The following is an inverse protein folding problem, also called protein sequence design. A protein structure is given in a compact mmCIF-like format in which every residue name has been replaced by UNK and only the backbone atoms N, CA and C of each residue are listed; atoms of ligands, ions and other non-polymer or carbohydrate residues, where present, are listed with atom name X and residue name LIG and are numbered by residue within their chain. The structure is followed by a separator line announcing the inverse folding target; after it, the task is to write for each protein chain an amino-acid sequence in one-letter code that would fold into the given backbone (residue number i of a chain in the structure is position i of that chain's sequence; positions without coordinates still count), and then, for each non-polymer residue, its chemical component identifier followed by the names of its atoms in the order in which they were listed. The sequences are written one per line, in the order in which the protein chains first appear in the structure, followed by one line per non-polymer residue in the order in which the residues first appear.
data_IF_801520849515
#
_entry.id   IF_801520849515
#
_cell.length_a   1.000
_cell.length_b   1.000
_cell.length_c   1.000
_cell.angle_alpha   90.00
_cell.angle_beta   90.00
_cell.angle_gamma   90.00
#
_symmetry.space_group_name_H-M   'P 1'
#
loop_
_entity.id
_entity.type
_entity.pdbx_description
1 polymer ?
#
# COMPACT_ATOMS: atom_id res chain seq x y z
N UNK A 1 13.73 -10.15 29.19
CA UNK A 1 13.53 -10.06 27.68
C UNK A 1 13.17 -8.80 27.99
N UNK A 2 14.29 -7.68 26.61
CA UNK A 2 14.15 -6.41 26.26
C UNK A 2 12.81 -6.66 25.22
N UNK A 3 11.76 -6.30 25.02
CA UNK A 3 10.97 -6.27 24.11
C UNK A 3 11.40 -4.91 22.89
N UNK A 4 12.05 -5.40 21.96
CA UNK A 4 12.30 -4.68 20.78
C UNK A 4 10.94 -4.15 19.99
N UNK A 5 10.94 -2.86 20.63
CA UNK A 5 9.31 -2.14 19.94
C UNK A 5 10.13 -1.54 18.58
N UNK A 6 9.26 -2.17 17.39
CA UNK A 6 9.59 -1.87 16.51
C UNK A 6 8.94 -0.20 15.95
N UNK A 7 8.03 -0.05 16.87
CA UNK A 7 7.38 1.44 17.02
C UNK A 7 7.38 1.51 18.26
N UNK A 8 7.76 2.98 18.45
CA UNK A 8 7.98 3.36 19.93
C UNK A 8 6.94 4.40 20.35
N UNK A 9 6.34 4.65 20.81
CA UNK A 9 5.02 5.42 21.25
C UNK A 9 5.57 6.95 20.25
N UNK A 10 4.36 6.36 18.87
CA UNK A 10 4.23 7.20 17.82
C UNK A 10 3.04 7.62 18.17
N UNK A 11 3.09 8.89 17.91
CA UNK A 11 1.55 10.06 17.74
C UNK A 11 1.74 10.58 16.54
N UNK A 12 1.32 10.67 15.24
CA UNK A 12 0.98 11.10 14.21
C UNK A 12 -0.38 11.67 13.52
N UNK A 13 -0.49 12.65 13.09
CA UNK A 13 -1.94 13.45 11.88
C UNK A 13 -1.10 12.66 10.71
N UNK A 14 -1.92 12.34 9.63
CA UNK A 14 -1.74 12.36 8.24
C UNK A 14 -2.73 13.10 7.82
N UNK A 15 -2.72 14.31 7.29
CA UNK A 15 -3.79 15.38 7.05
C UNK A 15 -4.86 14.67 5.98
N UNK A 16 -5.62 14.64 5.76
CA UNK A 16 -6.57 14.05 4.33
C UNK A 16 -6.27 15.14 3.24
N UNK A 17 -6.46 13.75 2.24
CA UNK A 17 -6.31 14.90 0.78
C UNK A 17 -4.88 14.90 0.68
N UNK A 18 -3.83 14.63 2.00
CA UNK A 18 -2.28 14.88 1.24
C UNK A 18 -1.32 14.32 1.21
N UNK A 19 -0.39 13.70 0.46
CA UNK A 19 0.25 12.69 -0.28
C UNK A 19 1.56 12.40 0.49
N UNK A 20 1.71 11.59 1.56
CA UNK A 20 2.52 11.88 2.39
C UNK A 20 3.97 10.58 1.91
N UNK A 21 5.17 10.86 2.38
CA UNK A 21 6.07 10.22 1.59
C UNK A 21 6.92 9.93 3.47
N UNK A 22 6.84 8.24 3.09
CA UNK A 22 7.66 7.68 4.42
C UNK A 22 9.22 7.29 4.47
N UNK A 23 10.42 7.92 5.15
CA UNK A 23 11.62 7.57 4.28
C UNK A 23 12.00 6.59 6.08
N UNK A 24 13.14 5.92 5.68
CA UNK A 24 13.56 5.45 6.99
C UNK A 24 14.32 4.33 6.37
N UNK A 25 15.39 3.48 6.89
CA UNK A 25 16.51 3.05 6.83
C UNK A 25 15.61 1.35 6.91
N UNK A 26 16.13 0.03 6.13
CA UNK A 26 15.89 -1.11 6.21
C UNK A 26 15.69 -1.83 7.81
N UNK A 27 14.36 -2.36 8.07
CA UNK A 27 14.20 -2.64 9.71
C UNK A 27 13.63 -1.26 10.48
N UNK A 28 13.47 -0.44 9.58
CA UNK A 28 12.88 0.78 10.46
C UNK A 28 11.29 1.22 11.03
N UNK A 29 10.67 -0.14 10.68
CA UNK A 29 9.16 -0.08 10.82
C UNK A 29 8.23 0.38 9.72
N UNK A 30 8.49 0.95 8.46
CA UNK A 30 8.16 1.30 7.45
C UNK A 30 6.97 0.66 7.40
N UNK A 31 6.81 -0.80 7.34
CA UNK A 31 5.93 -1.79 6.25
C UNK A 31 4.57 -2.11 7.99
N UNK A 32 5.45 -1.86 8.92
CA UNK A 32 4.67 -2.27 10.14
C UNK A 32 3.60 -1.08 10.40
N UNK A 33 4.05 0.22 9.85
CA UNK A 33 3.31 1.43 10.52
C UNK A 33 2.12 1.01 9.64
N UNK A 34 2.57 0.85 7.99
CA UNK A 34 1.41 0.12 7.10
C UNK A 34 0.46 -0.15 7.12
N UNK A 35 0.63 -1.59 7.86
CA UNK A 35 -0.03 -2.12 8.10
C UNK A 35 -0.87 -1.97 9.66
N UNK A 36 -0.34 -1.20 10.66
CA UNK A 36 -0.94 -0.43 11.29
C UNK A 36 -2.21 0.61 11.15
N UNK A 37 -1.88 1.28 10.41
CA UNK A 37 -2.16 2.36 9.39
C UNK A 37 -3.96 1.78 9.17
N UNK A 38 -2.96 0.77 7.83
CA UNK A 38 -4.36 -0.13 6.91
C UNK A 38 -5.08 -0.69 7.61
N UNK A 39 -4.93 -1.13 9.14
CA UNK A 39 -5.92 -2.41 10.33
C UNK A 39 -5.69 -3.45 9.83
N UNK A 40 -4.36 -3.98 9.44
CA UNK A 40 -3.97 -5.39 9.20
C UNK A 40 -3.48 -5.99 10.19
N UNK A 41 -2.81 -5.09 10.75
CA UNK A 41 -2.42 -5.28 12.63
C UNK A 41 -2.45 -4.40 13.14
N UNK A 42 -3.16 -5.17 14.83
CA UNK A 42 -3.68 -4.06 15.89
C UNK A 42 -2.49 -3.40 16.12
N UNK A 43 -2.34 -2.11 16.62
CA UNK A 43 -1.15 -1.59 17.69
C UNK A 43 -0.87 -2.38 18.94
N UNK A 44 -0.06 -2.51 19.46
CA UNK A 44 -0.09 -3.67 21.11
C UNK A 44 -0.53 -2.67 22.08
N UNK A 45 -0.23 -0.79 21.62
CA UNK A 45 -0.65 -0.23 22.86
C UNK A 45 -1.22 1.60 21.79
N UNK A 46 -2.30 2.01 22.33
CA UNK A 46 -2.84 2.81 21.64
C UNK A 46 -3.96 2.94 20.96
N UNK A 47 -3.99 3.84 19.56
CA UNK A 47 -5.30 3.31 19.07
C UNK A 47 -4.92 4.10 17.24
N UNK A 48 -5.64 3.76 16.73
CA UNK A 48 -5.63 4.41 15.37
C UNK A 48 -7.07 5.03 14.56
N UNK A 49 -7.46 6.31 14.34
CA UNK A 49 -8.54 6.95 14.02
C UNK A 49 -8.33 6.93 12.74
N UNK A 50 -9.52 6.94 12.01
CA UNK A 50 -9.85 6.89 10.54
C UNK A 50 -10.94 8.09 10.01
N UNK A 51 -10.62 9.37 9.67
CA UNK A 51 -11.77 9.82 9.06
C UNK A 51 -12.58 9.47 7.79
N UNK A 52 -11.48 8.56 6.86
CA UNK A 52 -11.79 8.14 5.34
C UNK A 52 -11.22 7.04 5.14
N UNK A 53 -12.21 6.48 3.95
CA UNK A 53 -11.50 4.80 3.90
C UNK A 53 -9.86 4.41 3.37
N UNK A 54 -9.10 3.90 3.99
CA UNK A 54 -7.95 3.87 3.92
C UNK A 54 -7.60 2.13 3.84
N UNK A 55 -6.74 2.58 2.16
CA UNK A 55 -6.93 0.77 1.72
C UNK A 55 -6.08 0.00 2.79
N UNK A 56 -5.48 -1.67 2.69
CA UNK A 56 -4.79 -1.80 3.07
C UNK A 56 -3.44 -1.90 2.36
N UNK A 57 -2.01 -2.00 2.43
CA UNK A 57 -1.02 -2.11 2.03
C UNK A 57 -0.98 -2.76 0.28
N UNK A 58 -0.65 -1.72 -0.75
CA UNK A 58 -1.03 -2.29 -1.94
C UNK A 58 -0.23 -3.49 -2.17
N UNK A 59 -0.56 -4.39 -2.74
CA UNK A 59 0.11 -5.61 -3.32
C UNK A 59 0.46 -6.19 -1.75
N UNK A 60 0.05 -6.31 -1.20
CA UNK A 60 -0.21 -7.35 0.11
C UNK A 60 -0.95 -8.34 -0.21
N UNK A 61 -0.54 -9.30 -0.16
CA UNK A 61 -2.25 -10.22 -0.35
C UNK A 61 -3.01 -10.72 1.01
N UNK A 62 -2.67 -9.78 1.59
CA UNK A 62 -3.71 -10.27 2.76
C UNK A 62 -4.97 -9.98 2.16
N UNK A 63 -5.84 -10.94 2.42
CA UNK A 63 -6.95 -11.20 1.92
C UNK A 63 -7.16 -11.57 1.23
N UNK A 64 -6.50 -12.49 -0.43
CA UNK A 64 -6.33 -13.49 -0.82
C UNK A 64 -6.20 -14.66 -0.23
N UNK A 65 -7.06 -15.59 -0.52
CA UNK A 65 -7.49 -16.66 0.20
C UNK A 65 -6.88 -17.68 -0.88
N UNK A 66 -5.84 -18.44 -0.57
CA UNK A 66 -5.02 -19.45 -1.33
C UNK A 66 -5.63 -20.65 -2.27
N UNK A 67 -6.71 -21.07 -1.43
CA UNK A 67 -7.85 -22.19 -1.92
C UNK A 67 -8.83 -21.91 -3.04
N UNK A 68 -9.33 -20.66 -2.74
CA UNK A 68 -10.32 -19.59 -3.57
C UNK A 68 -9.36 -19.56 -4.95
N UNK A 69 -10.70 -19.23 -6.31
CA UNK A 69 -9.84 -18.85 -7.31
C UNK A 69 -9.34 -17.62 -7.55
N UNK A 70 -9.23 -16.95 -8.77
CA UNK A 70 -8.71 -15.54 -8.58
C UNK A 70 -10.61 -14.65 -8.77
N UNK A 71 -11.48 -15.04 -9.29
CA UNK A 71 -12.75 -14.78 -9.53
C UNK A 71 -13.49 -14.75 -7.86
N UNK A 72 -13.33 -15.88 -7.32
CA UNK A 72 -13.34 -15.89 -6.05
C UNK A 72 -13.50 -15.03 -4.87
N UNK A 73 -11.80 -14.33 -4.94
CA UNK A 73 -10.72 -13.77 -4.27
C UNK A 73 -11.55 -12.06 -4.32
N UNK A 74 -11.78 -11.74 -5.86
CA UNK A 74 -12.27 -10.63 -6.34
C UNK A 74 -14.10 -10.45 -5.69
N UNK A 75 -14.69 -11.08 -6.09
CA UNK A 75 -16.07 -11.20 -5.49
C UNK A 75 -15.96 -10.94 -3.95
N UNK A 76 -15.04 -12.13 -3.24
CA UNK A 76 -15.27 -11.56 -1.77
C UNK A 76 -14.75 -10.62 -1.41
N UNK A 77 -13.65 -9.96 -2.19
CA UNK A 77 -13.28 -8.24 -1.54
C UNK A 77 -14.03 -7.51 -1.81
N UNK A 78 -15.57 -7.64 -2.94
CA UNK A 78 -15.79 -6.80 -3.70
C UNK A 78 -17.19 -6.43 -2.46
N UNK A 79 -17.79 -7.95 -1.70
CA UNK A 79 -18.09 -7.96 -0.60
C UNK A 79 -18.31 -6.97 0.53
N UNK A 80 -16.59 -7.23 1.05
CA UNK A 80 -15.95 -7.02 2.25
C UNK A 80 -16.19 -5.77 1.71
N UNK A 81 -16.10 -4.71 0.99
CA UNK A 81 -15.59 -3.40 0.91
C UNK A 81 -16.64 -2.42 0.18
N UNK A 82 -18.03 -3.72 0.44
CA UNK A 82 -19.69 -2.87 -0.50
C UNK A 82 -19.48 -2.42 -1.95
N UNK A 83 -18.28 -2.82 -2.60
CA UNK A 83 -18.56 -2.15 -4.05
C UNK A 83 -19.25 -3.66 -4.82
N UNK A 84 -19.54 -3.34 -6.01
CA UNK A 84 -20.30 -4.39 -6.86
C UNK A 84 -19.54 -5.22 -7.43
N UNK A 85 -19.65 -7.03 -7.06
CA UNK A 85 -18.86 -7.82 -7.24
C UNK A 85 -18.43 -8.22 -9.17
N UNK A 86 -20.00 -7.91 -9.69
CA UNK A 86 -19.65 -7.90 -11.34
C UNK A 86 -19.15 -6.86 -11.77
N UNK A 87 -18.53 -5.44 -11.41
CA UNK A 87 -17.56 -4.38 -11.65
C UNK A 87 -16.36 -4.89 -11.58
N UNK A 88 -16.38 -5.44 -9.99
CA UNK A 88 -15.04 -5.36 -9.50
C UNK A 88 -14.37 -6.97 -10.23
N UNK A 89 -14.73 -7.54 -10.37
CA UNK A 89 -15.03 -9.26 -11.14
C UNK A 89 -14.57 -8.50 -12.72
N UNK A 90 -15.04 -7.94 -13.49
CA UNK A 90 -14.58 -7.62 -14.93
C UNK A 90 -13.75 -6.75 -14.42
N UNK A 91 -12.88 -6.01 -14.04
CA UNK A 91 -12.27 -5.04 -13.65
C UNK A 91 -10.67 -5.46 -13.36
N UNK A 92 -10.58 -6.52 -12.75
CA UNK A 92 -10.06 -7.45 -12.08
C UNK A 92 -9.71 -8.98 -13.66
N UNK A 93 -10.37 -9.24 -13.82
CA UNK A 93 -9.94 -10.20 -14.84
C UNK A 93 -9.67 -9.28 -16.14
N UNK A 94 -9.98 -8.57 -16.84
CA UNK A 94 -9.54 -7.40 -18.06
C UNK A 94 -8.14 -6.61 -16.94
N UNK A 95 -7.91 -6.33 -16.25
CA UNK A 95 -6.75 -5.57 -15.82
C UNK A 95 -5.28 -6.81 -16.12
N UNK A 96 -5.61 -7.91 -14.68
CA UNK A 96 -4.36 -8.94 -14.67
C UNK A 96 -4.43 -9.58 -15.99
N UNK A 97 -5.00 -10.14 -16.73
CA UNK A 97 -4.92 -10.51 -18.41
C UNK A 97 -4.55 -12.19 -17.66
N UNK A 98 -4.95 -12.58 -16.35
CA UNK A 98 -4.94 -14.10 -16.23
C UNK A 98 -5.31 -15.37 -17.21
N UNK A 99 -6.25 -14.61 -18.12
CA UNK A 99 -7.14 -15.69 -18.89
C UNK A 99 -7.46 -16.94 -17.88
N UNK A 100 -7.23 -18.37 -18.75
CA UNK A 100 -7.92 -19.40 -17.44
C UNK A 100 -7.65 -19.40 -16.48
N UNK A 101 -6.54 -19.01 -16.07
CA UNK A 101 -5.62 -18.94 -14.69
C UNK A 101 -6.67 -17.83 -13.68
N UNK A 102 -7.91 -17.17 -14.23
CA UNK A 102 -8.70 -16.46 -13.29
C UNK A 102 -9.78 -17.33 -12.55
N UNK A 103 -10.11 -18.42 -13.08
CA UNK A 103 -10.50 -19.31 -12.49
C UNK A 103 -10.02 -20.90 -12.15
N UNK A 104 -8.73 -20.40 -11.84
CA UNK A 104 -8.42 -21.44 -10.74
C UNK A 104 -8.09 -21.26 -9.39
N UNK A 105 -7.38 -22.32 -8.82
CA UNK A 105 -7.54 -21.35 -7.36
C UNK A 105 -5.90 -21.05 -6.90
N UNK A 106 -5.74 -19.83 -6.12
CA UNK A 106 -4.28 -18.90 -5.85
C UNK A 106 -3.01 -19.58 -5.59
N UNK A 107 -3.28 -21.09 -4.97
CA UNK A 107 -1.99 -21.70 -4.88
C UNK A 107 -1.23 -22.06 -5.88
N UNK A 108 -2.38 -21.81 -7.10
CA UNK A 108 -1.44 -22.76 -8.39
C UNK A 108 -0.76 -21.19 -9.47
N UNK A 109 -0.92 -19.90 -8.56
CA UNK A 109 -0.41 -18.80 -8.87
C UNK A 109 0.95 -18.35 -9.28
N UNK A 110 1.97 -18.05 -9.62
CA UNK A 110 3.32 -17.88 -9.33
C UNK A 110 2.90 -16.51 -8.93
N UNK A 111 4.13 -16.14 -8.10
CA UNK A 111 4.40 -14.63 -7.08
C UNK A 111 3.89 -13.80 -8.27
N UNK A 112 4.04 -13.42 -9.30
CA UNK A 112 3.72 -11.80 -10.58
C UNK A 112 2.22 -12.26 -10.60
N UNK A 113 1.49 -13.31 -10.71
CA UNK A 113 0.05 -13.86 -10.44
C UNK A 113 -0.52 -13.15 -9.41
N UNK A 114 -0.11 -13.49 -8.74
CA UNK A 114 -0.92 -13.67 -7.04
C UNK A 114 -0.43 -11.65 -7.26
N UNK A 115 0.49 -11.22 -6.99
CA UNK A 115 0.37 -10.00 -7.02
C UNK A 115 -0.10 -8.76 -8.27
N UNK A 116 -0.23 -9.03 -9.30
CA UNK A 116 -1.15 -8.77 -10.32
C UNK A 116 -2.41 -8.81 -9.70
N UNK A 117 -3.43 -9.95 -9.35
CA UNK A 117 -4.09 -9.78 -8.80
C UNK A 117 -5.07 -9.00 -7.33
N UNK A 118 -3.56 -9.27 -6.39
CA UNK A 118 -3.57 -8.06 -5.41
C UNK A 118 -3.88 -6.63 -6.08
N UNK A 119 -2.96 -6.22 -6.55
CA UNK A 119 -2.95 -4.92 -7.23
C UNK A 119 -4.29 -4.62 -7.80
N UNK A 120 -4.67 -5.36 -8.73
CA UNK A 120 -5.64 -5.22 -9.11
C UNK A 120 -7.25 -5.13 -8.21
N UNK A 121 -7.46 -5.83 -7.41
CA UNK A 121 -8.34 -5.64 -6.49
C UNK A 121 -8.07 -5.00 -5.40
N UNK A 122 -6.69 -3.91 -5.14
CA UNK A 122 -6.56 -2.31 -4.89
C UNK A 122 -7.15 -1.50 -5.39
N UNK A 123 -6.82 -1.16 -6.79
CA UNK A 123 -7.37 -0.24 -7.76
C UNK A 123 -8.83 -0.77 -7.86
N UNK A 124 -9.66 -1.98 -8.29
CA UNK A 124 -11.05 -1.87 -8.27
C UNK A 124 -11.81 -1.55 -6.97
N UNK A 125 -10.94 -1.08 -5.97
CA UNK A 125 -11.84 -0.50 -4.68
C UNK A 125 -11.29 0.86 -4.70
N UNK A 126 -12.18 1.94 -4.06
CA UNK A 126 -12.64 3.51 -4.42
C UNK A 126 -12.13 3.75 -2.49
N UNK A 127 -10.78 3.91 -2.28
CA UNK A 127 -10.26 4.89 -1.50
C UNK A 127 -9.90 5.73 -1.34
N UNK A 128 -10.40 6.55 0.00
CA UNK A 128 -9.87 8.19 -0.26
C UNK A 128 -8.11 8.54 -0.41
N UNK A 129 -7.54 7.19 1.01
CA UNK A 129 -6.25 7.04 0.84
C UNK A 129 -5.70 5.57 0.75
N UNK A 130 -4.40 5.78 -0.08
CA UNK A 130 -3.92 4.44 -0.87
C UNK A 130 -2.92 4.34 0.05
N UNK A 131 -2.37 3.21 0.21
CA UNK A 131 -1.01 2.53 1.37
C UNK A 131 -0.04 1.78 0.36
N UNK A 132 1.25 2.49 0.14
CA UNK A 132 1.75 1.87 -0.73
C UNK A 132 3.46 1.54 0.37
N UNK A 133 3.42 0.10 0.05
CA UNK A 133 5.14 -0.61 0.51
C UNK A 133 5.48 -0.73 -0.56
N UNK A 134 6.11 -0.05 -0.90
CA UNK A 134 7.59 0.32 -1.99
C UNK A 134 6.89 -0.49 -3.65
N UNK A 135 6.69 0.32 -4.09
CA UNK A 135 6.28 0.24 -5.89
C UNK A 135 7.38 -1.11 -6.30
N UNK A 136 7.16 -2.06 -5.74
CA UNK A 136 7.40 -3.38 -6.34
C UNK A 136 7.27 -3.58 -7.48
N UNK A 137 7.68 -2.58 -8.61
CA UNK A 137 7.38 -3.30 -10.22
C UNK A 137 7.54 -4.58 -10.29
N UNK A 138 6.87 -5.29 -10.38
CA UNK A 138 6.96 -7.00 -10.63
C UNK A 138 7.43 -6.76 -12.00
N UNK A 139 8.27 -7.51 -12.24
CA UNK A 139 9.64 -7.49 -12.99
C UNK A 139 9.33 -7.87 -14.52
N UNK A 140 7.68 -7.60 -15.18
CA UNK A 140 7.26 -7.06 -16.12
C UNK A 140 6.90 -5.85 -16.90
N UNK A 141 7.78 -5.27 -17.80
CA UNK A 141 7.90 -3.98 -18.08
C UNK A 141 6.37 -3.67 -18.78
N UNK A 142 5.76 -4.91 -19.70
CA UNK A 142 4.28 -4.26 -19.75
C UNK A 142 3.38 -4.08 -18.90
N UNK A 143 3.32 -4.62 -18.14
CA UNK A 143 2.76 -4.45 -16.30
C UNK A 143 3.13 -3.46 -15.61
N UNK A 144 4.63 -2.78 -15.60
CA UNK A 144 4.88 -1.78 -14.53
C UNK A 144 4.21 -0.45 -15.28
N UNK A 145 4.28 -0.13 -16.94
CA UNK A 145 3.38 0.89 -17.55
C UNK A 145 2.04 0.13 -17.18
N UNK A 146 1.28 -0.27 -17.25
CA UNK A 146 -0.44 -0.77 -16.82
C UNK A 146 -0.58 -0.41 -15.18
N UNK A 147 0.18 -0.79 -14.88
CA UNK A 147 0.17 0.09 -13.23
C UNK A 147 0.39 1.16 -13.11
N UNK A 148 1.31 1.96 -12.94
CA UNK A 148 1.58 3.36 -13.28
C UNK A 148 0.41 4.28 -13.65
N UNK A 149 -0.11 3.75 -14.91
CA UNK A 149 -1.41 4.38 -15.21
C UNK A 149 -2.71 4.55 -14.27
N UNK A 150 -2.78 3.11 -13.98
CA UNK A 150 -4.20 2.78 -13.46
C UNK A 150 -4.01 3.83 -12.05
N UNK A 151 -2.41 3.20 -11.47
CA UNK A 151 -2.61 4.13 -10.40
C UNK A 151 -2.68 5.85 -10.50
N UNK A 152 -1.96 6.51 -11.18
CA UNK A 152 -1.87 7.64 -11.90
C UNK A 152 -3.56 8.20 -11.88
N UNK A 153 -4.29 7.26 -12.55
CA UNK A 153 -5.80 7.13 -12.63
C UNK A 153 -6.17 7.99 -11.25
N UNK A 154 -6.21 6.61 -10.19
CA UNK A 154 -6.74 7.15 -8.79
C UNK A 154 -6.13 7.93 -8.14
N UNK A 155 -4.91 8.61 -8.02
CA UNK A 155 -4.26 9.42 -7.09
C UNK A 155 -4.84 11.01 -7.78
N UNK A 156 -5.76 10.86 -9.04
CA UNK A 156 -6.75 12.58 -9.27
C UNK A 156 -7.46 12.71 -8.35
N UNK A 157 -7.89 11.34 -7.57
CA UNK A 157 -8.89 11.78 -6.93
C UNK A 157 -8.58 11.04 -5.32
N UNK A 158 -7.52 10.76 -5.07
CA UNK A 158 -7.03 9.99 -3.49
C UNK A 158 -5.62 10.78 -3.25
N UNK A 159 -5.66 10.70 -1.74
CA UNK A 159 -4.25 10.57 -1.15
C UNK A 159 -3.42 9.66 -1.35
N UNK A 160 -1.75 9.38 -0.95
CA UNK A 160 -1.32 8.17 -0.89
C UNK A 160 -0.45 8.48 0.25
N UNK A 161 -0.08 7.18 1.32
CA UNK A 161 0.69 7.09 2.31
C UNK A 161 1.69 6.42 2.07
N UNK A 162 2.87 6.24 1.50
CA UNK A 162 3.69 5.72 0.65
C UNK A 162 5.17 5.92 1.75
N UNK A 163 5.61 4.65 1.65
CA UNK A 163 7.00 4.37 1.94
C UNK A 163 8.10 3.30 1.00
N UNK A 164 9.33 4.32 1.04
CA UNK A 164 10.12 3.87 -0.64
C UNK A 164 11.35 4.07 0.13
N UNK A 165 12.70 3.86 -0.27
CA UNK A 165 13.67 4.14 -0.08
C UNK A 165 14.53 4.81 -1.24
N UNK A 166 13.44 4.96 -2.02
CA UNK A 166 13.85 5.46 -3.46
C UNK A 166 12.89 6.54 -3.51
N UNK A 167 13.95 8.16 -3.06
CA UNK A 167 13.42 9.45 -2.95
C UNK A 167 13.21 9.87 -4.40
N UNK A 168 13.13 9.51 -5.53
CA UNK A 168 13.07 9.83 -6.97
C UNK A 168 11.35 9.49 -7.02
N UNK A 169 10.92 8.49 -6.26
CA UNK A 169 9.34 8.02 -6.65
C UNK A 169 8.65 8.80 -5.52
N UNK A 170 9.06 8.70 -4.07
CA UNK A 170 8.80 9.63 -3.20
C UNK A 170 8.05 10.65 -3.83
N UNK A 171 9.36 11.77 -4.57
CA UNK A 171 9.02 12.93 -5.42
C UNK A 171 8.10 13.12 -6.31
N UNK A 172 8.07 11.93 -6.93
CA UNK A 172 6.41 12.25 -8.15
C UNK A 172 5.04 11.84 -7.66
N UNK A 173 5.00 11.43 -6.08
CA UNK A 173 3.60 11.35 -5.93
C UNK A 173 3.70 11.80 -4.23
N UNK A 174 4.65 11.97 -3.73
CA UNK A 174 4.18 12.75 -2.45
C UNK A 174 4.54 14.47 -2.23
N UNK A 175 4.05 15.16 -1.42
CA UNK A 175 4.34 16.78 -0.93
C UNK A 175 5.14 17.17 0.14
N UNK A 176 4.40 15.74 1.13
CA UNK A 176 4.89 16.06 2.66
C UNK A 176 5.74 14.57 3.01
N UNK A 177 6.54 14.71 3.42
CA UNK A 177 7.52 13.92 4.39
C UNK A 177 7.40 13.42 5.91
N UNK A 178 7.49 12.16 5.82
CA UNK A 178 8.43 11.87 7.99
C UNK A 178 9.30 11.35 7.44
N UNK A 179 10.00 10.69 8.76
CA UNK A 179 11.04 10.12 8.84
C UNK A 179 10.78 8.83 9.96
N UNK A 180 10.95 7.97 9.71
CA UNK A 180 11.26 6.85 10.65
C UNK A 180 12.21 6.08 10.97
N UNK A 181 12.54 6.56 12.36
CA UNK A 181 14.38 5.99 12.84
C UNK A 181 13.79 5.65 14.42
N UNK A 182 14.76 4.83 14.64
CA UNK A 182 14.74 4.49 16.22
C UNK A 182 13.18 4.21 16.60
N UNK A 183 12.05 3.27 15.97
CA UNK A 183 10.50 3.24 16.11
C UNK A 183 9.92 5.09 16.55
N UNK A 184 10.52 5.98 16.25
CA UNK A 184 9.96 7.08 16.39
C UNK A 184 9.25 7.37 14.85
N UNK A 185 9.03 8.65 15.00
CA UNK A 185 7.95 8.94 13.63
C UNK A 185 8.11 10.71 13.16
N UNK A 186 8.66 11.49 12.50
CA UNK A 186 8.87 12.28 12.36
C UNK A 186 8.24 13.04 11.50
N UNK A 187 7.77 14.06 11.20
CA UNK A 187 6.25 14.26 10.33
C UNK A 187 7.39 15.93 9.95
N UNK A 188 7.21 16.14 8.59
CA UNK A 188 7.82 17.65 8.20
C UNK A 188 6.77 18.22 7.17
N UNK A 189 7.09 19.54 7.38
CA UNK A 189 5.80 20.45 6.55
C UNK A 189 6.32 20.09 4.84
N UNK A 190 7.11 19.83 4.20
CA UNK A 190 7.79 19.58 3.27
C UNK A 190 8.16 18.40 3.16
N UNK A 191 8.21 17.42 1.78
CA UNK A 191 9.26 16.59 1.41
C UNK A 191 10.60 16.76 1.55
N UNK A 192 11.29 17.99 0.56
CA UNK A 192 11.99 18.49 0.61
C UNK A 192 13.14 18.67 2.26
N UNK A 193 12.59 19.07 3.26
CA UNK A 193 12.84 19.06 4.70
C UNK A 193 12.93 17.82 5.36
N UNK A 194 12.42 16.58 4.78
CA UNK A 194 12.36 15.54 5.07
C UNK A 194 13.45 14.76 4.21
N UNK A 195 13.47 14.81 2.83
CA UNK A 195 14.62 14.86 2.39
C UNK A 195 15.83 15.04 2.92
N UNK A 196 16.21 16.60 3.25
CA UNK A 196 17.40 16.51 4.04
C UNK A 196 17.70 16.24 5.00
N UNK A 197 17.24 16.25 5.96
CA UNK A 197 17.24 15.51 7.28
C UNK A 197 17.48 13.66 7.08
N UNK A 198 17.12 13.34 5.94
CA UNK A 198 17.00 12.02 5.84
C UNK A 198 18.90 11.63 5.41
N UNK A 199 18.80 12.49 4.42
CA UNK A 199 20.35 12.73 4.24
C UNK A 199 21.43 12.61 5.10
N UNK A 200 21.13 13.67 6.81
CA UNK A 200 22.23 13.88 7.60
C UNK A 200 22.30 12.21 8.58
N UNK A 201 20.89 11.50 8.25
CA UNK A 201 20.95 10.79 8.67
C UNK A 201 21.30 9.53 8.89
N UNK A 202 21.82 9.25 7.05
CA UNK A 202 22.15 8.19 6.35
C UNK A 202 23.83 8.04 5.85
N UNK A 203 24.20 9.26 6.46
CA UNK A 203 25.81 9.57 6.08
C UNK A 203 26.75 9.30 7.44
#
# INVERSE_FOLDING_TARGET
LESNHVLDDVSATFPTGVSVGILGLNGAGKSTLLRVIGGAEPPDRGSVYKDVRVSWPIAFGGGLHASLTGRENTRFIARVYGESPAKFERFAEEFTELGRYFDMPLRTYSTGMRSRLAFAASMACNFDCYLVDEVTATGDKRFSSRYRQAFKERLKAASIIMVSHNSQTIRQFCTVGAIIHGGKLKMFGTLDQALAAYNQITM
#
